data_IF_574902179805
#
_entry.id   IF_574902179805
#
_cell.length_a   1.000
_cell.length_b   1.000
_cell.length_c   1.000
_cell.angle_alpha   90.00
_cell.angle_beta   90.00
_cell.angle_gamma   90.00
#
_symmetry.space_group_name_H-M   'P 1'
#
loop_
_entity.id
_entity.type
_entity.pdbx_description
1 polymer ?
#
# COMPACT_ATOMS: atom_id res chain seq x y z
N UNK A 1 45.89 -9.75 36.67
CA UNK A 1 46.29 -11.05 36.56
C UNK A 1 46.99 -11.39 35.25
N UNK A 2 48.45 -11.21 35.20
CA UNK A 2 49.43 -12.23 35.00
C UNK A 2 49.44 -13.29 33.93
N UNK A 3 49.82 -13.10 32.30
CA UNK A 3 51.25 -13.91 32.38
C UNK A 3 51.65 -13.48 30.76
N UNK A 4 52.70 -12.98 30.87
CA UNK A 4 53.76 -12.69 29.57
C UNK A 4 55.11 -14.42 29.68
N UNK A 5 54.66 -14.52 28.37
CA UNK A 5 55.64 -15.67 28.08
C UNK A 5 56.49 -15.60 26.50
N UNK A 6 57.67 -14.62 26.72
CA UNK A 6 58.61 -15.04 25.75
C UNK A 6 59.93 -14.31 26.84
N UNK A 7 60.50 -14.82 26.87
CA UNK A 7 61.77 -15.00 27.85
C UNK A 7 62.65 -16.35 27.91
N UNK A 8 63.51 -16.78 26.39
CA UNK A 8 63.96 -18.03 26.57
C UNK A 8 64.54 -18.09 25.11
N UNK A 9 66.03 -17.42 24.58
CA UNK A 9 66.67 -18.25 23.72
C UNK A 9 67.76 -17.31 23.64
N UNK A 10 68.82 -17.03 24.99
CA UNK A 10 70.45 -16.87 25.06
C UNK A 10 71.27 -17.10 26.18
N UNK A 11 71.46 -18.72 25.50
CA UNK A 11 72.44 -19.12 26.95
C UNK A 11 74.01 -18.22 26.47
N UNK A 12 74.56 -18.25 27.32
CA UNK A 12 76.17 -17.80 27.18
C UNK A 12 76.59 -19.34 27.98
N UNK A 13 77.45 -19.94 26.77
CA UNK A 13 78.44 -20.46 27.24
C UNK A 13 80.09 -20.33 27.42
N UNK A 14 80.77 -19.68 28.14
CA UNK A 14 81.96 -19.34 28.29
C UNK A 14 82.86 -20.57 28.36
N UNK A 15 83.98 -20.65 27.25
CA UNK A 15 84.63 -21.67 27.14
C UNK A 15 86.35 -21.52 27.77
N UNK A 16 86.77 -21.52 28.25
CA UNK A 16 88.34 -21.14 29.03
C UNK A 16 89.19 -21.51 27.73
N UNK A 17 90.38 -20.55 27.71
CA UNK A 17 91.67 -21.14 27.09
C UNK A 17 92.31 -21.79 28.15
N UNK A 18 93.50 -23.09 27.23
CA UNK A 18 93.82 -23.23 28.17
C UNK A 18 95.59 -23.05 26.82
N UNK A 19 96.45 -22.88 27.59
CA UNK A 19 98.10 -22.74 27.70
C UNK A 19 98.70 -22.67 26.51
N UNK A 20 99.46 -22.24 26.78
CA UNK A 20 101.09 -22.59 25.83
C UNK A 20 101.98 -23.94 26.64
N UNK A 21 102.57 -24.15 24.83
CA UNK A 21 104.05 -25.22 25.15
C UNK A 21 104.16 -25.25 23.86
N UNK A 22 105.45 -24.40 24.06
CA UNK A 22 107.03 -24.25 23.01
C UNK A 22 107.17 -25.65 22.96
N UNK A 23 107.69 -25.66 21.17
CA UNK A 23 108.86 -26.76 21.09
C UNK A 23 108.80 -25.89 19.64
N UNK A 24 110.57 -25.71 19.43
CA UNK A 24 111.26 -25.00 18.43
C UNK A 24 111.24 -25.61 17.15
N UNK A 25 111.45 -24.61 16.03
CA UNK A 25 111.94 -25.00 15.25
C UNK A 25 111.46 -25.58 13.65
N UNK A 26 110.85 -24.60 13.16
CA UNK A 26 111.40 -24.94 11.27
C UNK A 26 110.70 -23.37 10.42
N UNK A 27 111.63 -23.12 9.78
CA UNK A 27 111.16 -21.76 9.23
C UNK A 27 110.64 -22.23 8.11
N UNK A 28 109.71 -21.95 8.09
CA UNK A 28 108.48 -21.44 6.88
C UNK A 28 108.23 -20.11 6.35
N UNK A 29 108.99 -20.21 4.85
CA UNK A 29 108.86 -19.25 4.63
C UNK A 29 107.45 -18.27 4.21
N UNK A 30 106.69 -17.55 4.67
CA UNK A 30 105.76 -16.49 4.28
C UNK A 30 105.66 -16.47 3.13
N UNK A 31 104.99 -17.07 2.61
CA UNK A 31 104.87 -16.38 0.75
C UNK A 31 103.94 -14.77 1.23
N UNK A 32 104.61 -13.62 0.86
CA UNK A 32 103.07 -12.83 0.91
C UNK A 32 102.39 -13.33 0.20
N UNK A 33 100.84 -12.95 0.78
CA UNK A 33 99.52 -12.92 0.03
C UNK A 33 100.03 -11.80 -0.80
N UNK A 34 99.85 -11.71 -1.85
CA UNK A 34 99.81 -10.30 -2.87
C UNK A 34 98.22 -9.87 -2.63
N UNK A 35 97.94 -9.01 -2.04
CA UNK A 35 97.02 -8.34 -1.96
C UNK A 35 96.83 -7.55 -2.64
N UNK A 36 96.22 -8.13 -3.95
CA UNK A 36 95.92 -7.36 -5.06
C UNK A 36 94.60 -6.86 -4.84
N UNK A 37 94.15 -5.96 -3.79
CA UNK A 37 93.09 -4.90 -3.79
C UNK A 37 92.82 -4.68 -5.16
N UNK A 38 92.15 -5.28 -5.60
CA UNK A 38 91.22 -4.84 -6.83
C UNK A 38 90.61 -3.25 -6.83
N UNK A 39 91.42 -2.41 -7.02
CA UNK A 39 91.26 -1.37 -7.34
C UNK A 39 90.31 -1.12 -8.16
N UNK A 40 89.18 -1.05 -7.57
CA UNK A 40 87.72 -1.17 -8.72
C UNK A 40 87.76 0.36 -8.82
N UNK A 41 88.29 0.42 -10.37
CA UNK A 41 87.96 1.99 -10.92
C UNK A 41 87.15 3.13 -10.87
N UNK A 42 87.45 3.96 -9.59
CA UNK A 42 86.29 4.73 -8.90
C UNK A 42 85.29 5.33 -10.33
N UNK A 43 85.81 4.75 -11.53
CA UNK A 43 84.80 5.40 -13.04
C UNK A 43 83.49 4.35 -12.84
N UNK A 44 84.11 2.93 -13.08
CA UNK A 44 82.76 2.33 -12.85
C UNK A 44 82.14 1.86 -11.45
N UNK A 45 82.82 2.20 -10.36
CA UNK A 45 81.21 2.39 -9.38
C UNK A 45 80.37 3.83 -9.47
N UNK A 46 80.79 4.52 -10.46
CA UNK A 46 80.35 6.02 -10.70
C UNK A 46 79.10 5.66 -11.65
N UNK A 47 79.72 4.59 -12.67
CA UNK A 47 78.40 4.48 -13.69
C UNK A 47 77.31 3.35 -13.37
N UNK A 48 77.96 2.13 -12.29
CA UNK A 48 77.01 1.82 -12.04
C UNK A 48 75.94 2.33 -10.67
N UNK A 49 76.57 3.34 -10.09
CA UNK A 49 75.87 4.27 -9.35
C UNK A 49 74.69 5.11 -10.33
N UNK A 50 75.42 5.84 -11.08
CA UNK A 50 74.12 6.60 -11.75
C UNK A 50 73.49 5.50 -12.52
N UNK A 51 73.97 4.29 -13.04
CA UNK A 51 72.87 3.36 -13.81
C UNK A 51 71.85 2.56 -13.03
N UNK A 52 72.31 3.06 -11.63
CA UNK A 52 70.81 2.04 -10.64
C UNK A 52 70.18 3.29 -10.18
N UNK A 53 70.92 4.61 -10.15
CA UNK A 53 69.79 5.94 -10.14
C UNK A 53 68.92 6.33 -11.07
N UNK A 54 69.39 6.11 -12.41
CA UNK A 54 68.61 6.30 -13.61
C UNK A 54 67.82 5.51 -13.51
N UNK A 55 67.86 4.10 -13.42
CA UNK A 55 66.86 2.65 -13.56
C UNK A 55 65.65 3.44 -12.17
N UNK A 56 66.43 3.79 -11.45
CA UNK A 56 65.38 3.76 -10.50
C UNK A 56 64.70 5.12 -10.42
N UNK A 57 64.61 6.81 -10.49
CA UNK A 57 64.13 7.36 -11.49
C UNK A 57 63.36 7.04 -12.54
N UNK A 58 63.81 6.56 -13.94
CA UNK A 58 63.14 5.93 -14.50
C UNK A 58 61.66 5.10 -14.18
N UNK A 59 61.86 3.98 -13.26
CA UNK A 59 60.95 3.53 -12.45
C UNK A 59 60.05 3.87 -12.20
N UNK A 60 60.03 5.24 -11.21
CA UNK A 60 59.16 6.13 -10.45
C UNK A 60 58.75 6.96 -11.19
N UNK A 61 59.60 7.38 -12.60
CA UNK A 61 58.49 8.33 -13.43
C UNK A 61 57.87 7.28 -14.28
N UNK A 62 58.35 6.15 -14.38
CA UNK A 62 57.03 5.32 -15.11
C UNK A 62 56.18 4.93 -14.53
N UNK A 63 55.99 4.42 -12.55
CA UNK A 63 55.04 4.43 -12.13
C UNK A 63 53.92 5.63 -11.97
N UNK A 64 54.69 7.01 -12.39
CA UNK A 64 53.86 8.07 -12.13
C UNK A 64 53.20 8.57 -13.22
N UNK A 65 53.37 7.71 -14.23
CA UNK A 65 52.93 8.20 -15.73
C UNK A 65 51.94 7.02 -16.36
N UNK A 66 52.28 5.81 -15.99
CA UNK A 66 51.49 4.42 -16.14
C UNK A 66 50.28 4.71 -15.41
N UNK A 67 49.36 4.81 -16.07
CA UNK A 67 47.54 5.35 -15.59
C UNK A 67 46.85 3.75 -15.64
N UNK A 68 46.04 3.31 -14.32
CA UNK A 68 45.16 2.28 -14.46
C UNK A 68 43.95 2.54 -14.13
N UNK A 69 43.06 2.18 -14.59
CA UNK A 69 41.63 2.13 -14.14
C UNK A 69 41.27 1.93 -12.38
N UNK A 70 40.62 2.60 -11.41
CA UNK A 70 40.52 2.19 -10.48
C UNK A 70 38.72 1.92 -10.22
N UNK A 71 38.52 0.63 -9.98
CA UNK A 71 37.43 -0.07 -10.27
C UNK A 71 36.26 -0.22 -9.08
N UNK A 72 35.25 0.05 -8.86
CA UNK A 72 34.27 -1.03 -7.73
C UNK A 72 34.05 -1.90 -8.20
N UNK A 73 34.24 -3.17 -7.43
CA UNK A 73 33.30 -4.62 -8.23
C UNK A 73 31.80 -4.71 -7.03
N UNK A 74 30.84 -4.70 -7.50
CA UNK A 74 29.56 -4.83 -6.95
C UNK A 74 29.02 -5.94 -8.15
N UNK A 75 28.37 -7.02 -6.27
CA UNK A 75 27.66 -8.00 -6.92
C UNK A 75 26.20 -7.58 -7.34
N UNK A 76 25.49 -8.20 -7.77
CA UNK A 76 23.69 -7.78 -8.11
C UNK A 76 23.19 -8.86 -8.87
N UNK A 77 22.29 -8.80 -9.43
CA UNK A 77 21.21 -9.45 -10.56
C UNK A 77 20.61 -8.93 -11.77
N UNK A 78 20.83 -9.29 -12.41
CA UNK A 78 19.20 -8.62 -13.62
C UNK A 78 18.13 -8.19 -13.32
N UNK A 79 17.61 -7.05 -13.47
CA UNK A 79 15.89 -7.27 -13.22
C UNK A 79 15.39 -6.39 -14.57
N UNK A 80 14.12 -6.15 -14.67
CA UNK A 80 13.75 -5.96 -15.90
C UNK A 80 13.81 -4.53 -15.44
N UNK A 81 13.45 -3.37 -16.20
CA UNK A 81 13.33 -2.30 -16.49
C UNK A 81 11.95 -1.84 -16.47
N UNK A 82 11.36 -1.17 -15.21
CA UNK A 82 9.89 -1.29 -14.69
C UNK A 82 10.19 -2.13 -13.13
N UNK A 83 8.89 -1.35 -12.25
CA UNK A 83 8.62 -2.18 -11.51
C UNK A 83 7.80 -3.49 -11.40
N UNK A 84 8.43 -4.44 -11.47
CA UNK A 84 8.01 -6.09 -10.90
C UNK A 84 6.28 -5.46 -10.64
N UNK A 85 5.72 -6.03 -11.25
CA UNK A 85 3.99 -5.28 -10.08
C UNK A 85 3.76 -6.81 -9.44
N UNK A 86 3.84 -6.95 -8.15
CA UNK A 86 3.29 -8.07 -7.05
C UNK A 86 1.85 -7.74 -7.63
N UNK A 87 1.66 -9.13 -7.69
CA UNK A 87 -0.37 -9.50 -7.86
C UNK A 87 -0.72 -10.43 -6.45
N UNK A 88 -0.82 -9.44 -5.71
CA UNK A 88 -1.45 -10.08 -4.52
C UNK A 88 -2.98 -10.43 -4.35
N UNK A 89 -3.52 -11.35 -4.07
CA UNK A 89 -5.00 -11.91 -3.70
C UNK A 89 -5.44 -10.51 -2.90
N UNK A 90 -6.47 -10.44 -3.60
CA UNK A 90 -7.54 -8.94 -2.64
C UNK A 90 -8.47 -9.64 -1.64
N UNK A 91 -8.81 -11.27 -1.85
CA UNK A 91 -9.70 -11.60 -0.88
C UNK A 91 -9.09 -13.48 -0.97
N UNK A 92 -9.08 -13.72 0.39
CA UNK A 92 -8.88 -15.48 0.75
C UNK A 92 -9.80 -16.42 -0.06
N UNK A 93 -9.92 -17.53 -0.62
CA UNK A 93 -9.66 -18.58 -1.06
C UNK A 93 -9.38 -19.46 -1.64
N UNK A 94 -10.25 -20.57 -2.11
CA UNK A 94 -9.47 -21.76 -2.90
C UNK A 94 -9.63 -20.94 -4.13
N UNK A 95 -8.30 -21.89 -4.86
CA UNK A 95 -8.16 -21.53 -6.36
C UNK A 95 -9.09 -22.27 -7.24
N UNK A 96 -9.81 -22.07 -8.12
CA UNK A 96 -10.84 -23.08 -8.73
C UNK A 96 -10.32 -23.19 -10.13
N UNK A 97 -9.70 -22.41 -10.96
CA UNK A 97 -9.09 -22.43 -12.01
C UNK A 97 -7.56 -21.57 -12.10
N UNK A 98 -6.67 -21.95 -12.73
CA UNK A 98 -5.58 -21.05 -13.34
C UNK A 98 -5.50 -21.15 -15.12
N UNK A 99 -5.49 -19.56 -15.13
CA UNK A 99 -5.61 -19.41 -16.58
C UNK A 99 -4.71 -18.70 -17.15
N UNK A 100 -3.61 -19.09 -16.74
CA UNK A 100 -2.27 -18.61 -16.86
C UNK A 100 -1.22 -19.31 -16.88
N UNK A 101 -0.20 -19.54 -17.12
CA UNK A 101 1.25 -20.15 -16.73
C UNK A 101 2.11 -19.16 -17.07
N UNK A 102 3.08 -19.92 -16.11
CA UNK A 102 4.69 -19.11 -15.94
C UNK A 102 5.57 -18.77 -17.47
N UNK A 103 5.85 -17.53 -17.35
CA UNK A 103 6.42 -16.94 -18.81
C UNK A 103 5.66 -16.42 -20.11
N UNK A 104 4.01 -16.60 -19.35
CA UNK A 104 2.87 -15.94 -20.34
C UNK A 104 2.63 -14.62 -20.33
N UNK A 105 2.78 -13.79 -21.72
CA UNK A 105 2.18 -12.75 -21.89
C UNK A 105 0.57 -12.63 -21.89
N UNK A 106 0.08 -11.84 -20.83
CA UNK A 106 -0.99 -11.35 -20.42
C UNK A 106 -1.56 -9.67 -20.62
N UNK A 107 -2.29 -9.58 -21.03
CA UNK A 107 -3.10 -8.29 -21.20
C UNK A 107 -3.43 -7.33 -20.19
N UNK A 108 -3.48 -5.95 -19.78
CA UNK A 108 -3.79 -5.53 -18.85
C UNK A 108 -5.81 -5.73 -18.74
N UNK A 109 -6.27 -6.28 -17.99
CA UNK A 109 -7.81 -6.98 -17.33
C UNK A 109 -8.24 -8.24 -17.68
N UNK A 110 -7.05 -8.30 -18.23
CA UNK A 110 -6.88 -9.91 -18.51
C UNK A 110 -6.76 -11.13 -17.56
N UNK A 111 -8.00 -12.04 -16.66
CA UNK A 111 -8.30 -12.90 -15.74
C UNK A 111 -7.01 -13.67 -15.77
N UNK A 112 -6.41 -13.76 -14.40
CA UNK A 112 -4.83 -15.04 -14.50
C UNK A 112 -5.86 -16.11 -13.71
N UNK A 113 -6.02 -15.76 -12.66
CA UNK A 113 -6.95 -16.40 -11.34
C UNK A 113 -8.20 -16.46 -11.12
N UNK A 114 -9.05 -17.62 -10.89
CA UNK A 114 -10.42 -18.03 -10.24
C UNK A 114 -10.54 -18.67 -9.37
N UNK A 115 -10.99 -17.60 -8.10
CA UNK A 115 -11.55 -18.24 -7.07
C UNK A 115 -12.67 -19.22 -7.07
N UNK A 116 -12.62 -19.82 -6.16
CA UNK A 116 -14.59 -20.49 -6.03
C UNK A 116 -15.10 -19.55 -5.30
N UNK A 117 -16.45 -19.46 -6.06
CA UNK A 117 -17.55 -18.19 -5.98
C UNK A 117 -19.05 -18.85 -5.79
N UNK A 118 -18.81 -20.30 -5.42
CA UNK A 118 -20.30 -20.61 -4.96
C UNK A 118 -20.80 -19.95 -4.12
N UNK A 119 -20.03 -20.09 -2.78
CA UNK A 119 -20.45 -19.80 -1.71
C UNK A 119 -21.33 -18.15 -1.44
N UNK A 120 -19.90 -17.42 -2.75
CA UNK A 120 -20.37 -15.97 -2.70
C UNK A 120 -21.60 -15.95 -3.30
N UNK A 121 -21.84 -16.53 -4.45
CA UNK A 121 -22.94 -16.17 -5.40
C UNK A 121 -24.19 -16.38 -4.51
N UNK A 122 -24.20 -17.45 -3.93
CA UNK A 122 -24.90 -18.08 -2.81
C UNK A 122 -25.42 -17.02 -2.03
N UNK A 123 -24.71 -16.49 -1.45
CA UNK A 123 -24.97 -15.47 -0.41
C UNK A 123 -25.68 -14.05 -1.03
N UNK A 124 -24.87 -13.99 -2.29
CA UNK A 124 -25.66 -12.44 -3.49
C UNK A 124 -27.16 -12.80 -4.08
N UNK A 125 -27.30 -14.04 -3.84
CA UNK A 125 -28.82 -14.57 -4.42
C UNK A 125 -29.66 -14.48 -3.44
N UNK A 126 -29.30 -14.77 -2.33
CA UNK A 126 -29.65 -14.59 -0.91
C UNK A 126 -30.46 -13.29 -0.88
N UNK A 127 -29.16 -11.85 -0.31
CA UNK A 127 -29.33 -10.86 -0.41
C UNK A 127 -30.29 -10.02 -1.52
N UNK A 128 -30.29 -10.73 -2.78
CA UNK A 128 -30.71 -10.04 -3.69
C UNK A 128 -32.38 -10.87 -3.57
N UNK A 129 -32.66 -12.04 -2.85
CA UNK A 129 -33.95 -12.43 -2.26
C UNK A 129 -34.81 -12.13 -1.56
N UNK A 130 -33.68 -11.88 -0.29
CA UNK A 130 -34.38 -10.91 0.98
C UNK A 130 -34.64 -9.23 0.56
N UNK A 131 -33.88 -8.49 -0.17
CA UNK A 131 -34.30 -7.36 -0.51
C UNK A 131 -35.24 -7.20 -1.61
N UNK A 132 -35.55 -7.91 -2.27
CA UNK A 132 -37.23 -8.00 -2.72
C UNK A 132 -38.16 -8.34 -2.00
N UNK A 133 -38.20 -9.33 -1.18
CA UNK A 133 -39.25 -9.15 -0.01
C UNK A 133 -39.55 -8.13 0.82
N UNK A 134 -38.51 -7.87 1.25
CA UNK A 134 -38.24 -6.17 1.96
C UNK A 134 -38.94 -4.87 0.96
N UNK A 135 -38.57 -5.33 -0.10
CA UNK A 135 -39.06 -4.26 -1.07
C UNK A 135 -40.99 -3.91 -1.26
N UNK A 136 -41.23 -5.45 -1.66
CA UNK A 136 -42.51 -6.23 -1.84
C UNK A 136 -43.28 -5.38 -0.45
N UNK A 137 -42.84 -5.90 0.47
CA UNK A 137 -43.14 -5.86 2.01
C UNK A 137 -43.07 -4.27 2.58
N UNK A 138 -42.49 -3.49 1.71
CA UNK A 138 -42.01 -1.27 2.24
C UNK A 138 -43.28 -1.10 1.18
N UNK A 139 -43.47 -1.55 -0.13
CA UNK A 139 -44.74 -0.81 -1.11
C UNK A 139 -46.15 -1.07 0.08
N UNK A 140 -46.21 -2.55 0.20
CA UNK A 140 -47.36 -2.53 0.91
C UNK A 140 -47.69 -1.77 2.33
N UNK A 141 -46.55 -1.87 3.38
CA UNK A 141 -46.71 -0.83 3.93
C UNK A 141 -46.78 0.60 3.70
N UNK A 142 -46.48 1.40 2.74
CA UNK A 142 -46.19 2.75 2.01
C UNK A 142 -47.88 2.93 1.57
N UNK A 143 -48.30 1.88 0.85
CA UNK A 143 -49.64 1.75 0.48
C UNK A 143 -50.87 2.00 2.06
N UNK A 144 -50.65 1.08 2.57
CA UNK A 144 -51.24 0.62 3.69
C UNK A 144 -51.42 2.16 5.14
N UNK A 145 -50.50 3.31 4.93
CA UNK A 145 -50.21 4.20 5.32
C UNK A 145 -50.56 5.47 4.69
N UNK A 146 -50.44 5.11 3.43
CA UNK A 146 -51.21 6.27 2.42
C UNK A 146 -53.17 6.18 2.50
N UNK A 147 -53.21 4.90 3.00
CA UNK A 147 -55.28 5.07 3.05
C UNK A 147 -55.26 5.32 4.86
N UNK A 148 -54.47 5.19 5.69
CA UNK A 148 -54.79 5.68 6.89
C UNK A 148 -54.75 7.55 6.85
N UNK A 149 -53.61 7.56 6.07
CA UNK A 149 -53.65 9.26 5.85
C UNK A 149 -55.26 9.54 5.38
N UNK A 150 -55.50 9.25 4.11
CA UNK A 150 -57.03 9.59 3.74
C UNK A 150 -57.98 9.57 4.45
N UNK A 151 -58.30 8.37 5.13
CA UNK A 151 -59.17 8.32 6.35
C UNK A 151 -59.19 9.20 7.48
N UNK A 152 -57.47 9.58 7.95
CA UNK A 152 -57.50 10.68 8.77
C UNK A 152 -58.46 12.12 8.12
N UNK A 153 -58.01 12.42 6.84
CA UNK A 153 -58.37 13.40 6.34
C UNK A 153 -59.78 13.63 6.43
N UNK A 154 -60.57 12.34 5.71
CA UNK A 154 -61.96 12.58 6.12
C UNK A 154 -62.80 12.60 6.85
N UNK A 155 -62.08 12.10 7.95
CA UNK A 155 -62.29 12.12 10.02
C UNK A 155 -62.32 13.44 9.91
N UNK A 156 -61.38 14.37 9.65
CA UNK A 156 -61.17 15.77 9.75
C UNK A 156 -61.62 16.51 9.34
N UNK A 157 -62.52 16.78 8.13
CA UNK A 157 -63.64 16.96 7.24
C UNK A 157 -65.17 16.39 8.06
N UNK A 158 -65.27 15.79 8.35
CA UNK A 158 -66.39 15.04 8.97
C UNK A 158 -66.44 16.17 10.61
N UNK A 159 -65.40 15.97 11.16
CA UNK A 159 -65.18 16.61 12.06
C UNK A 159 -65.54 18.26 11.82
N UNK A 160 -65.24 18.83 11.41
CA UNK A 160 -65.54 20.74 10.34
C UNK A 160 -66.59 20.52 10.10
N UNK A 161 -67.34 19.53 9.63
CA UNK A 161 -68.55 19.60 8.73
C UNK A 161 -69.85 19.42 10.35
N UNK A 162 -69.38 18.98 11.28
CA UNK A 162 -70.00 18.23 12.54
C UNK A 162 -70.33 19.71 13.16
N UNK A 163 -69.07 20.42 13.23
CA UNK A 163 -69.14 21.77 14.49
C UNK A 163 -69.88 22.74 13.82
N UNK A 164 -69.73 23.33 12.11
CA UNK A 164 -70.13 24.28 11.19
C UNK A 164 -71.55 23.74 11.70
N UNK A 165 -72.10 22.44 11.29
CA UNK A 165 -73.87 22.46 11.78
C UNK A 165 -74.47 22.14 12.91
N UNK A 166 -73.14 22.01 13.96
CA UNK A 166 -73.61 22.46 15.58
C UNK A 166 -73.90 24.16 15.97
N UNK A 167 -72.82 24.70 15.03
CA UNK A 167 -72.59 26.36 15.49
C UNK A 167 -73.83 27.23 14.66
N UNK A 168 -74.19 26.54 13.70
CA UNK A 168 -75.60 27.01 12.50
C UNK A 168 -76.86 26.49 14.12
N UNK A 169 -77.27 25.17 13.92
CA UNK A 169 -78.58 25.10 14.82
C UNK A 169 -77.95 25.70 16.40
N UNK A 170 -76.71 25.80 17.22
CA UNK A 170 -77.07 26.68 18.48
C UNK A 170 -77.48 28.19 18.06
N UNK A 171 -77.02 28.58 17.36
CA UNK A 171 -76.74 29.95 16.54
C UNK A 171 -78.19 30.09 16.50
N UNK A 172 -79.03 29.14 15.92
CA UNK A 172 -81.21 29.68 15.50
C UNK A 172 -81.73 29.54 16.92
N UNK A 173 -81.46 28.63 17.26
CA UNK A 173 -81.84 28.39 19.24
C UNK A 173 -81.38 29.69 20.31
N UNK A 174 -80.32 30.65 19.52
CA UNK A 174 -79.92 31.68 20.97
C UNK A 174 -80.62 32.65 20.10
N UNK A 175 -80.64 32.82 18.90
CA UNK A 175 -81.81 33.79 18.51
C UNK A 175 -83.32 33.76 18.58
N UNK A 176 -83.96 32.16 18.79
CA UNK A 176 -85.18 31.79 19.39
C UNK A 176 -85.16 32.37 20.53
N UNK A 177 -84.08 31.57 21.73
CA UNK A 177 -84.48 32.27 22.95
C UNK A 177 -84.30 33.47 23.03
N UNK A 178 -83.20 34.33 22.67
CA UNK A 178 -83.68 35.94 22.73
C UNK A 178 -84.94 36.42 21.94
N UNK A 179 -85.96 35.88 21.29
CA UNK A 179 -87.27 36.57 20.42
C UNK A 179 -87.97 36.28 21.82
N UNK A 180 -88.04 35.00 22.20
CA UNK A 180 -88.86 34.18 23.51
C UNK A 180 -88.69 35.25 24.61
N UNK A 181 -87.25 35.40 25.00
CA UNK A 181 -87.00 35.96 26.38
C UNK A 181 -87.56 37.39 25.96
N UNK A 182 -87.48 38.15 24.85
CA UNK A 182 -88.21 39.79 24.49
C UNK A 182 -89.71 39.52 24.41
N UNK A 183 -90.22 38.56 24.33
CA UNK A 183 -92.06 38.65 24.05
C UNK A 183 -91.74 38.35 25.75
N UNK A 184 -91.32 37.65 26.43
CA UNK A 184 -91.39 37.31 27.96
C UNK A 184 -91.75 38.53 28.28
N UNK A 185 -90.84 39.74 28.37
CA UNK A 185 -90.54 40.97 28.75
C UNK A 185 -91.77 41.63 28.45
N UNK A 186 -92.10 41.65 28.02
CA UNK A 186 -93.49 42.21 27.60
C UNK A 186 -94.49 41.79 27.91
N UNK A 187 -94.92 40.96 27.86
CA UNK A 187 -95.84 40.32 28.91
C UNK A 187 -96.04 40.35 30.43
N UNK A 188 -94.13 39.99 30.61
CA UNK A 188 -94.33 40.94 32.48
C UNK A 188 -94.82 41.92 32.15
N UNK A 189 -94.23 43.50 31.45
CA UNK A 189 -95.15 44.83 31.78
C UNK A 189 -96.57 44.75 31.59
N UNK A 190 -97.23 43.78 30.96
CA UNK A 190 -98.23 43.91 30.47
C UNK A 190 -99.18 43.20 31.73
N UNK A 191 -98.95 41.95 32.37
CA UNK A 191 -99.49 41.16 33.36
C UNK A 191 -99.39 42.23 34.93
N UNK A 192 -98.30 43.16 34.68
CA UNK A 192 -97.75 43.95 35.82
C UNK A 192 -99.21 45.21 35.71
N UNK A 193 -99.39 45.20 35.03
CA UNK A 193 -100.09 46.53 34.13
C UNK A 193 -101.85 46.21 34.21
N UNK A 194 -102.12 44.54 34.37
CA UNK A 194 -103.49 44.28 34.74
C UNK A 194 -103.99 44.10 33.24
N UNK A 195 -103.04 44.36 31.97
CA UNK A 195 -103.80 44.29 30.76
C UNK A 195 -103.72 42.85 29.97
N UNK A 196 -103.06 41.64 30.63
CA UNK A 196 -102.73 40.30 30.50
C UNK A 196 -103.50 39.74 31.24
N UNK A 197 -103.41 37.95 31.17
CA UNK A 197 -103.40 37.26 32.00
C UNK A 197 -102.56 36.70 32.61
N UNK A 198 -102.48 36.35 33.69
CA UNK A 198 -100.95 35.45 34.59
C UNK A 198 -100.34 34.46 33.85
N UNK A 199 -101.33 33.50 33.35
CA UNK A 199 -101.53 32.43 32.41
C UNK A 199 -100.71 32.41 31.26
N UNK A 200 -100.86 33.35 30.55
CA UNK A 200 -100.19 34.01 29.57
C UNK A 200 -98.84 34.31 29.83
N UNK A 201 -98.46 35.01 30.57
CA UNK A 201 -97.21 35.12 30.91
C UNK A 201 -96.59 33.74 31.56
N UNK A 202 -96.96 33.06 32.44
CA UNK A 202 -96.67 31.78 33.22
C UNK A 202 -96.62 30.71 31.47
N UNK A 203 -96.90 30.95 30.54
CA UNK A 203 -97.36 30.07 29.23
C UNK A 203 -95.56 30.97 28.69
N UNK A 204 -95.88 31.53 29.06
CA UNK A 204 -94.46 32.45 28.11
C UNK A 204 -92.98 31.99 28.40
N UNK A 205 -93.27 32.03 30.18
CA UNK A 205 -91.91 31.88 30.91
C UNK A 205 -91.45 30.22 30.81
N UNK A 206 -92.36 29.41 30.37
CA UNK A 206 -92.40 28.22 30.42
C UNK A 206 -91.51 27.81 29.03
N UNK A 207 -92.09 28.57 27.71
CA UNK A 207 -91.74 28.56 27.02
C UNK A 207 -89.99 28.89 26.30
N UNK A 208 -89.45 30.00 27.04
CA UNK A 208 -88.14 30.20 27.38
C UNK A 208 -87.60 29.46 28.13
N UNK A 209 -87.46 28.75 29.17
CA UNK A 209 -87.04 27.79 29.85
C UNK A 209 -86.89 26.11 28.97
N UNK A 210 -87.87 25.64 28.08
CA UNK A 210 -87.97 25.06 27.24
C UNK A 210 -86.83 25.13 25.83
N UNK A 211 -86.84 26.72 25.68
CA UNK A 211 -86.22 26.52 24.35
C UNK A 211 -84.79 26.89 25.11
N UNK A 212 -84.84 27.74 26.53
CA UNK A 212 -82.99 27.94 26.73
C UNK A 212 -82.74 25.84 26.96
N UNK A 213 -83.40 25.35 27.67
CA UNK A 213 -82.89 23.31 27.87
C UNK A 213 -82.95 22.99 26.34
N UNK A 214 -83.32 23.34 24.96
CA UNK A 214 -82.60 22.54 24.24
C UNK A 214 -81.48 23.49 23.43
N UNK A 215 -81.52 24.81 23.69
CA UNK A 215 -79.85 25.11 23.42
C UNK A 215 -78.91 24.69 24.72
N UNK A 216 -79.57 24.15 25.92
CA UNK A 216 -78.29 23.68 26.76
C UNK A 216 -78.06 22.06 26.10
N UNK A 217 -79.02 21.27 25.80
CA UNK A 217 -78.96 20.11 25.16
C UNK A 217 -78.10 19.73 23.70
N UNK A 218 -78.86 21.01 22.97
CA UNK A 218 -77.73 21.41 21.77
C UNK A 218 -76.36 21.13 22.07
N UNK A 219 -76.09 21.99 22.90
CA UNK A 219 -74.12 22.39 23.00
C UNK A 219 -73.99 20.74 23.43
N UNK A 220 -74.74 20.12 24.60
CA UNK A 220 -74.13 19.23 25.01
C UNK A 220 -73.88 18.11 24.13
N UNK A 221 -74.99 18.07 23.04
CA UNK A 221 -74.73 17.01 21.87
C UNK A 221 -73.45 16.84 21.11
N UNK A 222 -73.53 18.49 20.94
CA UNK A 222 -72.31 18.96 19.50
C UNK A 222 -71.12 18.28 20.94
N UNK A 223 -70.37 18.52 21.87
CA UNK A 223 -69.79 18.33 22.74
C UNK A 223 -69.57 17.33 22.76
N UNK A 224 -70.28 16.15 22.87
CA UNK A 224 -70.07 14.86 22.75
C UNK A 224 -70.01 13.95 21.88
N UNK A 225 -70.74 14.65 20.54
CA UNK A 225 -70.25 14.17 18.67
C UNK A 225 -68.91 14.97 19.01
N UNK A 226 -68.27 15.92 18.91
CA UNK A 226 -66.77 16.17 18.81
C UNK A 226 -65.86 15.75 19.45
N UNK A 227 -66.25 15.46 20.67
CA UNK A 227 -65.50 14.52 21.72
C UNK A 227 -65.05 12.79 21.11
N UNK A 228 -66.16 12.12 20.57
CA UNK A 228 -66.05 10.87 19.89
C UNK A 228 -65.23 10.80 18.64
N UNK A 229 -65.37 11.87 18.11
CA UNK A 229 -64.82 12.42 16.59
C UNK A 229 -63.34 12.29 16.34
N UNK A 230 -62.51 13.22 18.02
CA UNK A 230 -61.62 13.62 18.43
C UNK A 230 -61.25 12.16 18.94
N UNK A 231 -61.71 11.79 19.37
CA UNK A 231 -61.61 10.18 20.20
C UNK A 231 -60.71 9.40 18.68
N UNK A 232 -61.58 9.70 17.75
CA UNK A 232 -61.20 8.73 16.68
C UNK A 232 -60.07 9.25 15.92
N UNK A 233 -59.89 10.14 15.63
CA UNK A 233 -58.84 10.69 15.23
C UNK A 233 -57.73 10.57 15.63
N UNK A 234 -57.48 10.69 17.15
CA UNK A 234 -56.40 10.27 18.15
C UNK A 234 -56.37 8.89 17.20
N UNK A 235 -57.22 8.30 17.88
CA UNK A 235 -56.77 6.88 17.69
C UNK A 235 -56.28 6.59 16.26
N UNK A 236 -56.44 6.82 14.79
CA UNK A 236 -56.08 7.04 13.68
C UNK A 236 -54.63 7.79 13.66
N UNK A 237 -54.11 8.96 14.68
CA UNK A 237 -53.10 9.19 14.43
C UNK A 237 -51.71 8.53 14.88
N UNK A 238 -52.54 7.45 16.32
CA UNK A 238 -51.76 6.69 17.15
C UNK A 238 -50.89 5.55 16.20
N UNK A 239 -52.09 5.16 15.21
CA UNK A 239 -51.95 3.96 14.04
C UNK A 239 -50.96 4.32 13.01
N UNK A 240 -51.25 5.62 12.64
CA UNK A 240 -50.27 6.18 11.42
C UNK A 240 -48.70 6.29 12.25
N UNK A 241 -48.55 7.01 13.65
CA UNK A 241 -47.53 6.81 14.35
C UNK A 241 -46.67 5.29 13.80
N UNK A 242 -47.27 4.14 13.95
CA UNK A 242 -46.74 3.06 14.69
C UNK A 242 -46.48 2.29 13.24
N UNK A 243 -47.35 2.72 12.36
CA UNK A 243 -47.22 2.57 10.73
C UNK A 243 -45.75 3.40 10.29
N UNK A 244 -45.67 4.64 10.47
CA UNK A 244 -44.29 5.13 9.90
C UNK A 244 -43.23 4.40 10.97
N UNK A 245 -43.50 4.24 12.43
CA UNK A 245 -42.18 3.58 12.77
C UNK A 245 -41.92 2.37 11.71
N UNK A 246 -43.06 1.59 11.70
CA UNK A 246 -42.62 -0.08 11.15
C UNK A 246 -42.05 0.49 9.72
N UNK A 247 -42.17 1.43 8.90
CA UNK A 247 -41.78 1.64 7.69
C UNK A 247 -40.49 2.39 7.60
N UNK A 248 -40.13 2.86 8.65
CA UNK A 248 -38.83 3.29 8.98
C UNK A 248 -38.08 2.43 9.16
N UNK A 249 -38.22 1.53 10.13
CA UNK A 249 -37.25 0.27 10.56
C UNK A 249 -37.30 -1.12 9.05
N UNK A 250 -38.07 -0.67 8.42
CA UNK A 250 -37.78 -1.38 7.18
C UNK A 250 -37.38 -1.00 5.92
N UNK A 251 -37.07 0.54 6.05
CA UNK A 251 -35.92 1.58 5.34
C UNK A 251 -34.31 0.63 5.59
N UNK A 252 -34.30 0.95 6.87
CA UNK A 252 -33.64 0.26 7.51
C UNK A 252 -33.14 -1.13 7.41
N UNK A 253 -33.58 -2.21 7.10
CA UNK A 253 -33.40 -3.46 6.89
C UNK A 253 -32.81 -3.27 5.84
N UNK A 254 -33.67 -2.46 4.85
CA UNK A 254 -33.42 -2.45 3.28
C UNK A 254 -31.94 -1.76 3.13
N UNK A 255 -31.74 -0.81 3.54
CA UNK A 255 -30.68 0.27 3.54
C UNK A 255 -29.01 -1.16 4.30
N UNK A 256 -29.32 -1.66 5.18
CA UNK A 256 -28.34 -2.71 5.90
C UNK A 256 -28.52 -4.25 4.33
N UNK A 257 -29.30 -4.60 4.39
CA UNK A 257 -29.64 -5.64 2.81
C UNK A 257 -28.90 -5.55 1.72
N UNK A 258 -29.17 -3.46 1.48
CA UNK A 258 -28.60 -3.01 0.29
C UNK A 258 -26.62 -3.23 0.03
N UNK A 259 -26.44 -2.64 1.41
CA UNK A 259 -24.93 -2.76 2.14
C UNK A 259 -23.96 -3.89 1.85
N UNK A 260 -24.57 -4.79 2.70
CA UNK A 260 -24.44 -6.67 1.89
C UNK A 260 -24.67 -7.51 1.02
N UNK A 261 -25.29 -6.76 0.08
CA UNK A 261 -25.26 -7.56 -1.37
C UNK A 261 -24.36 -6.59 -2.13
N UNK A 262 -23.88 -4.98 -1.83
CA UNK A 262 -22.70 -4.77 -2.44
C UNK A 262 -21.50 -5.43 -1.75
N UNK A 263 -21.22 -5.64 -0.75
CA UNK A 263 -20.51 -6.33 -0.57
C UNK A 263 -19.79 -7.49 -0.82
N UNK A 264 -20.85 -8.59 -1.13
CA UNK A 264 -21.14 -9.58 -1.73
C UNK A 264 -20.61 -9.53 -3.38
N UNK A 265 -21.13 -8.58 -4.01
CA UNK A 265 -20.84 -8.32 -5.13
C UNK A 265 -19.27 -7.24 -5.55
N UNK A 266 -18.84 -7.23 -4.57
CA UNK A 266 -17.57 -6.50 -4.47
C UNK A 266 -16.33 -7.73 -4.10
N UNK A 267 -16.80 -8.43 -3.21
CA UNK A 267 -16.19 -9.91 -3.14
C UNK A 267 -16.04 -11.22 -4.69
N UNK A 268 -17.27 -10.48 -5.15
CA UNK A 268 -17.37 -11.93 -6.24
C UNK A 268 -16.07 -10.88 -7.25
N UNK A 269 -16.17 -9.64 -7.21
CA UNK A 269 -15.12 -9.13 -8.38
C UNK A 269 -14.03 -9.15 -8.23
N UNK A 270 -13.41 -9.53 -6.94
CA UNK A 270 -12.43 -9.95 -6.20
C UNK A 270 -11.77 -11.14 -5.96
N UNK A 271 -12.78 -12.09 -6.63
CA UNK A 271 -12.43 -13.40 -6.78
C UNK A 271 -11.66 -14.09 -8.21
N UNK A 272 -12.36 -12.89 -9.31
CA UNK A 272 -11.64 -13.44 -10.06
C UNK A 272 -10.19 -12.05 -10.48
N UNK A 273 -9.27 -12.32 -10.07
CA UNK A 273 -7.88 -12.04 -10.12
C UNK A 273 -7.40 -11.78 -11.86
N UNK A 274 -7.22 -9.80 -11.67
CA UNK A 274 -6.91 -9.77 -13.08
C UNK A 274 -5.57 -8.63 -12.96
N UNK A 275 -4.76 -9.46 -14.13
CA UNK A 275 -3.99 -8.14 -14.51
C UNK A 275 -3.74 -6.77 -14.25
N UNK A 276 -3.45 -5.89 -13.78
CA UNK A 276 -3.75 -4.28 -14.00
C UNK A 276 -2.47 -4.13 -14.73
N UNK A 277 -1.94 -4.43 -16.14
CA UNK A 277 -0.91 -4.15 -16.69
C UNK A 277 -0.71 -5.53 -17.60
N UNK A 278 -0.38 -4.63 -19.15
CA UNK A 278 -0.07 -5.89 -19.93
C UNK A 278 1.69 -6.22 -19.75
N UNK A 279 2.03 -7.62 -19.67
CA UNK A 279 3.60 -7.37 -18.95
C UNK A 279 3.44 -9.34 -19.34
N UNK A 280 4.66 -9.69 -18.62
CA UNK A 280 5.00 -11.63 -18.71
C UNK A 280 4.90 -11.36 -17.05
N UNK A 281 4.01 -12.92 -16.90
CA UNK A 281 4.08 -13.14 -15.53
C UNK A 281 5.08 -14.64 -15.18
N UNK A 282 5.45 -14.17 -14.22
CA UNK A 282 6.79 -14.98 -13.46
C UNK A 282 6.31 -14.74 -12.23
N UNK A 283 7.12 -16.21 -11.47
CA UNK A 283 7.26 -16.28 -10.22
C UNK A 283 6.03 -16.97 -9.75
N UNK A 284 5.08 -17.19 -9.91
CA UNK A 284 3.38 -17.95 -9.89
C UNK A 284 3.15 -18.71 -8.66
N UNK A 285 2.70 -18.72 -7.66
CA UNK A 285 2.97 -19.75 -6.47
C UNK A 285 2.04 -20.67 -6.24
N UNK A 286 0.36 -20.65 -6.60
CA UNK A 286 -0.74 -21.83 -7.01
C UNK A 286 0.47 -22.60 -8.40
N UNK A 287 0.76 -23.48 -8.10
CA UNK A 287 0.98 -24.17 -9.10
C UNK A 287 -0.30 -25.47 -9.61
N UNK A 288 -1.27 -25.56 -8.98
CA UNK A 288 -2.51 -26.51 -9.24
C UNK A 288 -4.04 -25.70 -8.71
N UNK A 289 -4.99 -25.83 -9.50
CA UNK A 289 -6.18 -25.80 -9.06
C UNK A 289 -6.03 -26.74 -7.53
N UNK A 290 -7.14 -25.86 -6.28
CA UNK A 290 -7.48 -26.53 -4.87
C UNK A 290 -5.96 -25.56 -3.95
N UNK A 291 -5.31 -25.02 -4.86
CA UNK A 291 -4.74 -24.45 -3.56
C UNK A 291 -5.10 -23.45 -2.72
N UNK A 292 -5.15 -23.17 -1.71
CA UNK A 292 -5.65 -22.17 -0.39
C UNK A 292 -4.85 -20.66 -0.53
N UNK A 293 -5.52 -19.45 -1.10
CA UNK A 293 -4.90 -18.61 -0.68
C UNK A 293 -5.00 -17.57 -0.12
N UNK A 294 -4.56 -16.98 0.67
CA UNK A 294 -4.47 -16.12 1.74
C UNK A 294 -5.18 -14.56 1.32
N UNK A 295 -5.87 -13.47 2.20
CA UNK A 295 -5.47 -12.33 1.60
C UNK A 295 -4.25 -11.86 1.46
N UNK A 296 -3.71 -10.68 0.94
CA UNK A 296 -2.29 -10.09 0.76
C UNK A 296 -1.43 -10.85 0.25
N UNK A 297 -1.46 -12.14 -0.04
CA UNK A 297 -0.25 -13.24 0.02
C UNK A 297 -0.34 -12.89 -1.77
N UNK A 298 1.06 -12.52 -1.86
CA UNK A 298 1.64 -12.73 -3.14
C UNK A 298 1.61 -13.72 -4.25
N UNK A 299 0.38 -13.90 -5.28
CA UNK A 299 0.14 -15.05 -5.77
C UNK A 299 1.30 -15.20 -7.22
N UNK A 300 1.64 -14.06 -7.51
CA UNK A 300 2.49 -14.02 -8.87
C UNK A 300 3.06 -12.54 -9.26
N UNK A 301 4.08 -12.77 -9.90
CA UNK A 301 4.53 -11.02 -9.95
C UNK A 301 4.38 -11.13 -11.69
N UNK A 302 4.12 -9.72 -12.28
CA UNK A 302 4.20 -8.97 -13.52
C UNK A 302 4.75 -7.83 -14.35
N UNK A 303 5.93 -8.54 -14.82
CA UNK A 303 6.94 -7.41 -15.53
C UNK A 303 6.17 -6.74 -16.75
N UNK A 304 5.81 -5.23 -16.19
CA UNK A 304 5.26 -4.70 -17.39
C UNK A 304 5.99 -4.91 -18.52
N UNK A 305 5.08 -4.66 -19.86
CA UNK A 305 5.30 -4.09 -21.00
C UNK A 305 5.78 -2.79 -21.34
N UNK A 306 7.00 -2.46 -22.07
CA UNK A 306 7.24 -1.19 -22.36
C UNK A 306 7.04 -1.19 -24.17
N UNK A 307 6.49 -0.04 -24.09
CA UNK A 307 6.09 0.36 -25.79
C UNK A 307 7.62 0.93 -26.45
N UNK A 308 8.32 1.68 -25.34
CA UNK A 308 9.39 2.91 -25.57
C UNK A 308 11.09 1.93 -25.37
N UNK A 309 11.35 0.88 -25.96
CA UNK A 309 12.23 0.40 -26.13
C UNK A 309 13.48 0.85 -27.52
N UNK A 310 14.43 1.12 -26.75
CA UNK A 310 15.95 1.41 -27.97
C UNK A 310 15.88 0.48 -28.78
N UNK A 311 15.23 0.92 -30.19
CA UNK A 311 15.19 0.18 -31.30
C UNK A 311 13.54 -0.46 -31.83
N UNK A 312 12.34 0.39 -31.68
CA UNK A 312 11.05 -0.06 -31.59
C UNK A 312 10.54 -1.15 -31.98
N UNK A 313 11.11 -1.82 -31.24
CA UNK A 313 11.02 -3.65 -31.48
C UNK A 313 10.24 -3.74 -30.01
N UNK A 314 8.87 -4.42 -30.06
CA UNK A 314 8.45 -4.99 -28.74
C UNK A 314 9.22 -5.94 -28.03
N UNK A 315 9.99 -4.91 -26.98
CA UNK A 315 10.99 -6.01 -25.66
C UNK A 315 10.39 -6.05 -24.69
N UNK A 316 9.98 -7.66 -24.55
CA UNK A 316 9.68 -7.72 -22.97
C UNK A 316 11.03 -7.15 -22.27
N UNK A 317 11.13 -6.33 -21.61
CA UNK A 317 11.44 -5.76 -20.68
C UNK A 317 13.12 -5.68 -20.85
N UNK A 318 13.38 -4.83 -21.13
CA UNK A 318 15.16 -4.13 -21.31
C UNK A 318 15.56 -4.13 -19.76
N UNK A 319 16.47 -5.25 -19.59
CA UNK A 319 17.02 -5.70 -18.40
C UNK A 319 17.94 -4.94 -17.52
N UNK A 320 17.89 -4.20 -16.33
CA UNK A 320 18.88 -3.18 -15.96
C UNK A 320 19.92 -4.56 -14.85
N UNK A 321 20.80 -3.13 -14.81
CA UNK A 321 21.66 -4.23 -13.41
C UNK A 321 21.44 -3.41 -12.60
N UNK A 322 20.72 -4.72 -11.47
CA UNK A 322 21.34 -3.71 -10.00
C UNK A 322 21.72 -4.25 -9.42
N UNK A 323 23.04 -3.74 -8.83
CA UNK A 323 24.37 -3.80 -8.09
C UNK A 323 23.97 -3.25 -6.90
N UNK A 324 25.17 -4.25 -5.81
CA UNK A 324 25.02 -3.42 -4.65
C UNK A 324 26.22 -3.20 -4.06
N UNK A 325 26.48 -1.98 -3.81
CA UNK A 325 28.16 -1.19 -4.10
C UNK A 325 28.21 -1.18 -2.18
N UNK A 326 29.15 -1.83 -1.97
CA UNK A 326 29.50 -1.30 -0.05
C UNK A 326 29.89 0.29 0.17
N UNK A 327 29.23 -0.09 1.21
CA UNK A 327 29.16 1.31 1.93
C UNK A 327 30.31 2.15 1.72
N UNK A 328 31.55 1.97 2.08
CA UNK A 328 32.97 1.85 2.02
C UNK A 328 33.57 2.41 0.47
N UNK A 329 32.60 2.56 -0.42
CA UNK A 329 33.56 3.03 -1.82
C UNK A 329 31.64 3.31 -2.44
N UNK A 330 30.81 3.62 -1.99
CA UNK A 330 29.69 4.10 -2.68
C UNK A 330 29.83 5.67 -2.54
N UNK A 331 30.97 6.40 -1.47
CA UNK A 331 31.44 7.65 -2.06
C UNK A 331 31.96 8.28 -3.27
N UNK A 332 32.30 7.22 -4.46
CA UNK A 332 33.32 7.80 -5.42
C UNK A 332 32.45 7.08 -6.46
N UNK A 333 31.39 6.35 -6.55
CA UNK A 333 30.64 5.85 -7.27
C UNK A 333 29.53 7.12 -7.92
N UNK A 334 29.06 7.66 -9.19
CA UNK A 334 28.17 8.79 -9.71
C UNK A 334 27.70 8.15 -10.52
N UNK A 335 26.64 8.91 -11.12
CA UNK A 335 26.08 8.49 -12.25
C UNK A 335 26.43 9.10 -13.98
N UNK A 336 26.45 8.18 -14.79
CA UNK A 336 27.04 8.65 -16.11
C UNK A 336 28.23 7.60 -15.87
N UNK A 337 28.50 6.86 -14.69
CA UNK A 337 30.10 5.86 -15.30
C UNK A 337 30.03 4.84 -15.58
N UNK A 338 30.67 4.65 -16.93
CA UNK A 338 30.69 3.40 -16.88
C UNK A 338 30.91 2.25 -16.66
N UNK A 339 30.29 1.02 -16.76
CA UNK A 339 30.51 -0.76 -16.10
C UNK A 339 30.55 -1.37 -16.79
N UNK A 340 31.91 -2.24 -16.66
CA UNK A 340 32.13 -3.45 -17.08
C UNK A 340 31.20 -5.02 -16.50
N UNK A 341 29.92 -5.31 -17.31
CA UNK A 341 28.98 -6.37 -16.40
C UNK A 341 29.76 -7.86 -16.65
N UNK A 342 29.88 -8.17 -15.97
CA UNK A 342 29.98 -9.75 -16.44
C UNK A 342 29.01 -10.51 -15.31
N UNK A 343 28.67 -11.88 -15.92
CA UNK A 343 27.12 -12.36 -16.36
C UNK A 343 28.36 -13.93 -15.41
N UNK A 344 27.50 -13.93 -13.96
CA UNK A 344 27.75 -15.63 -13.46
C UNK A 344 27.91 -16.44 -13.78
N UNK A 345 26.85 -16.37 -14.91
CA UNK A 345 26.56 -17.80 -15.40
C UNK A 345 27.37 -18.26 -16.92
N UNK A 346 27.92 -17.41 -17.06
CA UNK A 346 28.82 -16.94 -18.90
C UNK A 346 30.01 -16.23 -18.21
N UNK A 347 31.24 -17.23 -18.04
CA UNK A 347 32.86 -16.63 -18.08
C UNK A 347 33.07 -16.04 -18.99
N UNK A 348 33.22 -14.56 -18.57
CA UNK A 348 33.96 -13.69 -19.15
C UNK A 348 34.70 -13.82 -20.40
N UNK A 349 35.60 -14.65 -19.84
CA UNK A 349 36.66 -15.20 -21.25
C UNK A 349 36.00 -15.85 -22.47
N UNK A 350 35.05 -16.29 -22.84
CA UNK A 350 34.55 -16.81 -24.03
C UNK A 350 33.23 -15.83 -24.08
N UNK A 351 32.63 -15.55 -23.03
CA UNK A 351 31.42 -14.59 -23.75
C UNK A 351 31.69 -12.98 -23.79
N UNK A 352 32.87 -13.01 -23.28
CA UNK A 352 32.86 -11.29 -22.86
C UNK A 352 32.18 -10.92 -21.65
N UNK A 353 32.68 -9.37 -21.25
CA UNK A 353 31.66 -8.40 -20.63
C UNK A 353 30.65 -7.49 -21.38
N UNK A 354 29.62 -7.27 -20.66
CA UNK A 354 28.10 -5.94 -21.11
C UNK A 354 29.02 -4.65 -21.02
N UNK A 355 28.79 -4.09 -21.45
CA UNK A 355 29.18 -2.22 -21.34
C UNK A 355 27.74 -2.15 -20.95
N UNK A 356 27.96 -1.19 -19.39
CA UNK A 356 26.65 -0.67 -18.97
C UNK A 356 26.80 1.18 -18.40
N UNK A 357 26.19 1.30 -18.55
CA UNK A 357 26.00 3.12 -17.56
C UNK A 357 25.63 3.02 -16.32
N UNK A 358 25.87 3.98 -15.25
CA UNK A 358 25.14 4.25 -13.99
C UNK A 358 24.36 5.04 -14.23
N UNK A 359 22.74 4.55 -14.00
CA UNK A 359 22.19 5.65 -13.85
C UNK A 359 21.40 6.08 -12.84
N UNK A 360 21.27 5.26 -11.91
CA UNK A 360 20.69 5.85 -10.09
C UNK A 360 21.89 5.30 -9.37
N UNK A 361 22.01 5.74 -8.66
CA UNK A 361 22.74 5.63 -6.98
C UNK A 361 21.65 5.72 -5.83
N UNK A 362 21.58 4.45 -5.02
CA UNK A 362 20.22 4.51 -4.24
C UNK A 362 20.80 5.86 -2.92
N UNK A 363 20.11 6.37 -2.40
CA UNK A 363 19.79 7.12 -1.19
C UNK A 363 20.14 6.52 0.15
N UNK A 364 19.84 5.51 0.20
CA UNK A 364 19.30 4.32 1.44
C UNK A 364 20.46 2.91 1.03
N UNK A 365 20.90 2.40 2.61
CA UNK A 365 21.54 1.48 2.47
C UNK A 365 20.63 0.49 2.77
N UNK A 366 20.88 -0.47 2.03
CA UNK A 366 20.40 -1.62 2.51
C UNK A 366 20.98 -2.07 3.62
N UNK A 367 20.41 -2.82 4.83
CA UNK A 367 20.59 -3.52 6.14
C UNK A 367 21.66 -4.81 5.53
N UNK A 368 22.16 -5.05 6.38
CA UNK A 368 23.17 -6.56 6.66
C UNK A 368 21.77 -7.81 6.07
N UNK A 369 22.05 -8.44 5.02
CA UNK A 369 21.13 -9.89 4.87
C UNK A 369 21.81 -11.60 4.85
N UNK A 370 21.96 -12.12 6.02
CA UNK A 370 22.37 -13.53 5.66
C UNK A 370 21.95 -14.23 4.17
N UNK A 371 20.69 -13.87 4.63
CA UNK A 371 19.68 -14.86 3.03
C UNK A 371 20.12 -14.30 1.90
N UNK A 372 21.01 -12.78 1.42
CA UNK A 372 21.09 -12.78 0.40
C UNK A 372 22.87 -12.24 0.58
N UNK A 373 23.79 -13.50 1.34
CA UNK A 373 25.00 -13.46 1.97
C UNK A 373 26.06 -11.33 1.97
N UNK A 374 24.44 -10.52 2.34
CA UNK A 374 25.12 -9.59 2.62
C UNK A 374 25.97 -9.52 3.53
N UNK A 375 27.18 -9.02 4.35
CA UNK A 375 27.23 -8.85 5.45
C UNK A 375 27.82 -7.47 6.45
N UNK A 376 27.87 -6.67 5.11
CA UNK A 376 28.01 -5.14 5.42
C UNK A 376 26.80 -4.19 5.00
N UNK A 377 26.90 -2.68 5.21
CA UNK A 377 25.99 -2.27 4.21
C UNK A 377 25.96 -1.83 2.80
N UNK A 378 25.24 -1.72 2.38
CA UNK A 378 25.11 -1.75 0.64
C UNK A 378 24.11 -1.00 0.17
N UNK A 379 24.83 0.03 -0.82
CA UNK A 379 24.17 0.73 -1.48
C UNK A 379 23.30 0.40 -3.15
N UNK A 380 22.16 0.30 -3.14
CA UNK A 380 21.70 -0.38 -4.70
C UNK A 380 21.94 0.51 -5.52
N UNK A 381 22.71 0.41 -6.66
CA UNK A 381 23.11 1.10 -7.74
C UNK A 381 22.75 0.28 -9.23
N UNK A 382 22.05 0.96 -10.08
CA UNK A 382 21.27 0.76 -10.92
C UNK A 382 22.16 1.24 -11.97
N UNK A 383 22.44 -0.07 -13.28
CA UNK A 383 22.99 0.39 -14.25
C UNK A 383 22.43 -0.07 -15.38
N UNK A 384 21.99 0.92 -16.51
CA UNK A 384 22.10 0.66 -17.88
C UNK A 384 22.57 -0.52 -18.65
N UNK A 385 22.02 -1.27 -18.92
CA UNK A 385 22.82 -2.33 -20.19
C UNK A 385 22.79 -1.36 -21.42
N UNK A 386 24.16 -1.35 -22.28
CA UNK A 386 24.23 -1.25 -23.78
C UNK A 386 23.72 -2.12 -24.66
N UNK A 387 24.02 -3.03 -24.22
CA UNK A 387 23.56 -4.37 -25.27
C UNK A 387 22.26 -5.10 -24.79
N UNK A 388 21.20 -5.50 -24.75
CA UNK A 388 20.76 -6.63 -24.18
C UNK A 388 20.31 -8.41 -24.23
N UNK A 389 21.71 -8.30 -25.37
CA UNK A 389 22.20 -9.80 -25.62
C UNK A 389 23.78 -9.76 -25.40
N UNK A 390 24.23 -10.93 -24.95
CA UNK A 390 25.17 -11.71 -25.08
C UNK A 390 25.81 -12.31 -26.55
N UNK A 391 27.27 -11.90 -26.75
CA UNK A 391 27.29 -12.40 -28.43
C UNK A 391 28.64 -12.93 -28.27
N UNK A 392 28.86 -14.40 -28.48
CA UNK A 392 29.62 -15.63 -28.43
C UNK A 392 30.74 -15.13 -29.33
N UNK A 393 31.78 -15.71 -29.24
CA UNK A 393 32.90 -15.22 -30.07
C UNK A 393 32.76 -16.11 -31.62
N UNK A 394 31.67 -17.07 -31.37
CA UNK A 394 31.47 -18.44 -32.50
C UNK A 394 29.98 -17.32 -33.15
N UNK A 395 29.77 -16.24 -32.89
CA UNK A 395 28.62 -15.67 -33.77
C UNK A 395 27.45 -16.09 -33.03
N UNK A 396 26.67 -16.56 -31.90
CA UNK A 396 25.54 -16.79 -31.55
C UNK A 396 24.93 -15.63 -30.71
N UNK A 397 23.91 -15.26 -31.29
CA UNK A 397 23.82 -14.44 -29.30
C UNK A 397 22.53 -15.18 -28.53
N UNK A 398 23.27 -15.15 -26.85
CA UNK A 398 22.23 -15.29 -25.83
C UNK A 398 21.57 -14.13 -25.60
N UNK A 399 20.31 -15.15 -24.98
CA UNK A 399 19.58 -13.73 -24.44
C UNK A 399 19.51 -13.41 -22.94
N UNK A 400 19.86 -12.84 -22.38
CA UNK A 400 19.37 -12.60 -20.74
C UNK A 400 18.36 -12.91 -20.28
N UNK A 401 18.36 -13.25 -19.09
CA UNK A 401 17.42 -13.71 -18.16
C UNK A 401 17.60 -12.99 -17.28
N UNK A 402 15.65 -12.72 -16.46
CA UNK A 402 15.43 -11.90 -15.50
C UNK A 402 15.66 -12.73 -14.12
N UNK A 403 16.81 -12.35 -13.09
CA UNK A 403 17.34 -12.97 -12.25
C UNK A 403 18.59 -12.78 -12.21
N UNK A 404 19.20 -13.50 -13.49
CA UNK A 404 20.51 -13.65 -13.52
C UNK A 404 21.86 -13.26 -12.93
N UNK A 405 22.36 -13.76 -11.76
CA UNK A 405 23.47 -13.45 -10.87
C UNK A 405 24.51 -12.68 -12.06
N UNK A 406 25.30 -11.52 -11.00
CA UNK A 406 26.07 -10.96 -11.91
C UNK A 406 27.26 -9.82 -10.84
N UNK A 407 28.15 -9.44 -11.91
CA UNK A 407 29.67 -8.70 -11.42
C UNK A 407 29.33 -7.64 -11.87
N UNK A 408 29.16 -6.05 -11.58
CA UNK A 408 29.80 -5.52 -12.23
C UNK A 408 30.53 -4.61 -11.37
N UNK A 409 31.82 -4.35 -12.54
CA UNK A 409 32.98 -3.30 -12.44
C UNK A 409 32.96 -2.17 -12.97
N UNK A 410 32.62 -1.26 -12.12
CA UNK A 410 32.14 0.26 -12.04
C UNK A 410 33.51 0.99 -12.22
N UNK A 411 33.79 1.51 -13.26
CA UNK A 411 35.14 2.47 -13.50
C UNK A 411 35.06 3.93 -12.86
N UNK A 412 36.01 3.85 -11.94
CA UNK A 412 35.95 5.19 -11.07
C UNK A 412 36.54 6.37 -11.53
N UNK A 413 38.20 6.24 -11.64
CA UNK A 413 38.94 7.19 -12.57
C UNK A 413 40.34 6.25 -12.47
N UNK A 414 40.73 7.32 -13.40
CA UNK A 414 42.03 6.88 -13.72
C UNK A 414 42.95 7.11 -12.81
N UNK A 415 43.82 6.77 -11.92
CA UNK A 415 44.90 6.43 -10.95
C UNK A 415 46.17 6.32 -11.60
N UNK A 416 47.54 6.83 -11.36
CA UNK A 416 48.63 6.48 -11.56
C UNK A 416 49.05 5.20 -10.47
N UNK A 417 50.08 4.52 -11.08
CA UNK A 417 50.08 3.26 -10.00
C UNK A 417 51.17 3.66 -8.88
N UNK A 418 52.13 5.22 -8.90
CA UNK A 418 52.59 5.43 -7.89
C UNK A 418 51.08 5.94 -6.78
N UNK A 419 50.28 6.60 -7.75
CA UNK A 419 49.35 7.22 -6.49
C UNK A 419 48.44 5.83 -5.74
N UNK A 420 48.09 4.98 -6.23
CA UNK A 420 47.89 3.54 -5.56
C UNK A 420 48.70 3.17 -4.69
N UNK A 421 50.14 3.09 -4.87
CA UNK A 421 50.99 2.24 -4.11
C UNK A 421 51.39 3.32 -2.74
N UNK A 422 51.09 5.13 -3.04
CA UNK A 422 51.16 5.83 -1.53
C UNK A 422 49.59 5.64 -0.88
N UNK A 423 48.84 5.24 -1.90
CA UNK A 423 47.16 5.27 -1.07
C UNK A 423 47.10 3.86 0.37
N UNK A 424 47.55 3.04 -0.46
CA UNK A 424 47.42 2.12 0.61
C UNK A 424 48.89 2.35 1.56
N UNK A 425 49.73 2.89 1.43
CA UNK A 425 50.76 3.22 2.51
C UNK A 425 50.40 4.26 3.38
N UNK A 426 49.08 5.19 2.80
CA UNK A 426 48.80 6.16 3.68
C UNK A 426 47.21 5.77 4.90
N UNK A 427 46.60 4.39 4.04
CA UNK A 427 45.58 4.07 4.80
C UNK A 427 46.41 3.34 5.66
N UNK A 428 47.29 2.81 5.75
CA UNK A 428 48.03 1.77 6.68
C UNK A 428 48.70 2.53 7.53
N UNK A 429 49.39 3.48 7.33
CA UNK A 429 49.79 4.88 8.68
C UNK A 429 48.58 5.58 9.04
N UNK A 430 47.88 5.96 8.73
CA UNK A 430 46.22 6.30 9.34
C UNK A 430 46.04 5.41 10.40
N UNK A 431 45.58 4.13 10.35
CA UNK A 431 45.38 2.65 10.78
C UNK A 431 46.27 2.57 12.00
N UNK A 432 47.61 2.80 11.72
CA UNK A 432 48.93 2.72 13.05
C UNK A 432 48.71 3.85 13.76
N UNK A 433 48.59 5.12 13.04
CA UNK A 433 48.31 6.11 14.68
C UNK A 433 47.03 6.25 15.12
N UNK A 434 45.69 5.81 14.95
CA UNK A 434 44.44 5.81 15.52
C UNK A 434 44.43 4.15 17.06
N UNK A 435 46.17 3.55 16.98
CA UNK A 435 46.11 2.31 18.28
C UNK A 435 47.09 3.15 19.12
#
# INVERSE_FOLDING_TARGET
MKLNPFKRFFGSDLVKNPEVQDVSGSTVSITKYDESVLQQSRFWMRTVTWTLIGTTVFGVAWLALARTEEIVVATGKLEPIGSVKKIQMPVGGVVQQILVKDGQEVQAGQVLIKLDTETSKEQKTSYETQLKAIDETLALKQKELKLEFLELDLKKTELARTIEMSLEQESMLKNQLQLDAEILTRYEKLALAGAESELQYLSQKNRVEETKGRLMQAQVDQQRQTAVLNQGIQQLQQNINQLQQSVQQLKLQQADLKAKLTEARVTLRYQELKSPVRGLVFDMQPTSPGYTAQSTETVMKIVPYRQDGPGGQDDYGALEARVEVPSNKIGFVRTGMESDISIDSYPSTDFGVLQGEVTKVGSDALPPDPQEQRQELAFPVTITLANQQLKLKSGSNLRLGVGMSLTANIKLRKVSYLQLLLGEFQDKAESLQRL
#
